data_IF_163847173641
#
_entry.id   IF_163847173641
#
_cell.length_a   1.000
_cell.length_b   1.000
_cell.length_c   1.000
_cell.angle_alpha   90.00
_cell.angle_beta   90.00
_cell.angle_gamma   90.00
#
_symmetry.space_group_name_H-M   'P 1'
#
loop_
_entity.id
_entity.type
_entity.pdbx_description
1 polymer ?
#
# COMPACT_ATOMS: atom_id res chain seq x y z
N UNK A 1 22.20 19.43 16.80
CA UNK A 1 21.41 18.33 17.12
C UNK A 1 20.07 18.67 16.17
N UNK A 2 20.17 17.34 15.06
CA UNK A 2 18.77 17.36 14.85
C UNK A 2 17.17 16.93 15.46
N UNK A 3 16.49 17.90 15.73
CA UNK A 3 15.34 17.22 16.82
C UNK A 3 14.54 16.53 15.57
N UNK A 4 14.82 14.99 16.59
CA UNK A 4 14.04 13.85 15.36
C UNK A 4 12.51 14.21 15.84
N UNK A 5 11.86 14.39 14.80
CA UNK A 5 10.25 14.66 14.88
C UNK A 5 9.82 13.37 14.21
N UNK A 6 8.86 12.68 14.90
CA UNK A 6 7.48 11.89 13.83
C UNK A 6 6.79 12.61 13.16
N UNK A 7 6.26 12.58 11.95
CA UNK A 7 5.73 12.94 11.31
C UNK A 7 4.22 12.31 11.00
N UNK A 8 3.01 12.61 11.88
CA UNK A 8 1.81 11.48 11.70
C UNK A 8 0.95 12.11 10.64
N UNK A 9 0.39 11.20 9.83
CA UNK A 9 -0.49 11.63 9.21
C UNK A 9 -1.98 10.93 9.86
N UNK A 10 -2.97 11.59 10.22
CA UNK A 10 -4.41 10.89 10.72
C UNK A 10 -5.42 10.28 8.90
N UNK A 11 -5.57 9.29 9.37
CA UNK A 11 -6.05 9.16 7.99
C UNK A 11 -7.60 8.54 8.42
N UNK A 12 -8.52 9.19 7.45
CA UNK A 12 -10.07 9.19 7.87
C UNK A 12 -10.46 8.19 6.59
N UNK A 13 -11.92 7.38 7.00
CA UNK A 13 -12.70 6.69 5.70
C UNK A 13 -13.80 7.00 5.99
N UNK A 14 -14.41 7.81 5.34
CA UNK A 14 -15.97 8.27 4.89
C UNK A 14 -16.93 8.45 6.63
N UNK A 15 -16.03 9.53 7.39
CA UNK A 15 -16.40 9.51 8.61
C UNK A 15 -16.37 8.65 9.64
N UNK A 16 -15.73 7.87 9.46
CA UNK A 16 -14.52 6.94 10.93
C UNK A 16 -13.16 7.20 10.64
N UNK A 17 -13.03 6.97 12.06
CA UNK A 17 -11.30 7.48 12.34
C UNK A 17 -10.77 5.71 12.16
N UNK A 18 -9.60 6.00 11.15
CA UNK A 18 -8.95 4.81 10.67
C UNK A 18 -7.56 4.32 11.25
N UNK A 19 -7.30 5.50 11.71
CA UNK A 19 -5.90 4.90 12.44
C UNK A 19 -4.90 6.27 12.10
N UNK A 20 -3.72 6.57 13.05
CA UNK A 20 -2.82 7.39 12.95
C UNK A 20 -1.34 6.52 12.49
N UNK A 21 -1.51 7.11 11.01
CA UNK A 21 0.05 6.49 10.21
C UNK A 21 1.15 7.31 10.78
N UNK A 22 1.97 6.21 10.63
CA UNK A 22 3.46 7.23 11.47
C UNK A 22 4.62 6.28 10.78
N UNK A 23 5.94 7.17 10.51
CA UNK A 23 6.85 6.52 10.01
C UNK A 23 7.53 6.58 11.50
N UNK A 24 8.68 5.08 11.57
CA UNK A 24 9.31 5.32 12.59
C UNK A 24 10.32 5.76 12.94
N UNK A 25 11.00 6.40 14.25
CA UNK A 25 11.69 7.01 14.29
C UNK A 25 12.65 6.29 14.38
N UNK A 26 14.28 6.75 14.64
CA UNK A 26 15.66 5.89 14.86
C UNK A 26 15.98 5.18 15.97
N UNK A 27 15.20 5.73 16.94
CA UNK A 27 14.86 4.89 18.48
C UNK A 27 13.79 4.51 19.27
N UNK A 28 13.46 3.55 19.13
CA UNK A 28 12.58 2.67 19.49
C UNK A 28 11.44 3.55 20.17
N UNK A 29 11.99 3.68 21.32
CA UNK A 29 11.55 4.58 22.62
C UNK A 29 11.31 5.87 22.56
N UNK A 30 11.40 6.40 21.12
CA UNK A 30 10.61 7.74 21.14
C UNK A 30 9.35 7.19 20.12
N UNK A 31 9.42 6.37 19.04
CA UNK A 31 8.36 5.81 19.15
C UNK A 31 7.19 5.08 19.57
N UNK A 32 7.80 4.59 20.65
CA UNK A 32 6.67 3.94 22.05
C UNK A 32 6.20 5.33 22.54
N UNK A 33 7.39 6.24 23.03
CA UNK A 33 6.31 7.81 23.18
C UNK A 33 5.46 8.21 23.01
N UNK A 34 5.46 8.45 21.16
CA UNK A 34 4.44 9.07 20.83
C UNK A 34 3.46 8.26 20.64
N UNK A 35 3.15 7.00 20.88
CA UNK A 35 2.42 5.59 20.64
C UNK A 35 1.27 6.01 22.01
N UNK A 36 2.04 6.05 22.99
CA UNK A 36 1.49 6.57 24.57
C UNK A 36 1.05 7.45 24.48
N UNK A 37 1.50 8.63 23.91
CA UNK A 37 0.61 9.88 23.72
C UNK A 37 -0.21 10.11 23.23
N UNK A 38 -0.28 9.77 21.99
CA UNK A 38 -1.68 9.61 21.16
C UNK A 38 -2.41 8.74 21.46
N UNK A 39 -2.05 7.40 22.19
CA UNK A 39 -3.46 6.28 22.54
C UNK A 39 -3.70 7.04 24.16
N UNK A 40 -3.06 7.90 24.90
CA UNK A 40 -3.59 8.14 26.34
C UNK A 40 -4.38 9.72 26.24
N UNK A 41 -4.28 10.36 25.16
CA UNK A 41 -4.26 12.01 24.43
C UNK A 41 -5.53 11.68 24.04
N UNK A 42 -6.41 10.70 23.46
CA UNK A 42 -7.01 10.67 22.30
C UNK A 42 -7.49 9.22 22.54
N UNK A 43 -9.15 9.19 21.42
CA UNK A 43 -9.55 7.97 21.14
C UNK A 43 -8.77 6.76 20.40
N UNK A 44 -7.76 7.60 19.54
CA UNK A 44 -6.79 6.49 18.82
C UNK A 44 -6.50 5.73 19.36
N UNK A 45 -7.05 3.83 18.29
CA UNK A 45 -6.59 2.67 18.76
C UNK A 45 -6.06 2.16 17.97
N UNK A 46 -5.65 2.34 16.76
CA UNK A 46 -5.51 1.85 15.52
C UNK A 46 -4.50 2.63 14.81
N UNK A 47 -3.35 2.01 14.76
CA UNK A 47 -2.14 2.63 14.49
C UNK A 47 -1.29 1.92 13.20
N UNK A 48 -0.86 2.94 11.51
CA UNK A 48 -0.47 2.33 10.51
C UNK A 48 1.05 2.25 10.63
N UNK A 49 2.20 1.77 10.91
CA UNK A 49 3.41 2.04 11.00
C UNK A 49 3.95 1.75 10.02
N UNK A 50 4.57 2.78 9.05
CA UNK A 50 5.79 2.73 8.29
C UNK A 50 6.97 2.16 8.76
N UNK A 51 7.24 1.40 8.50
CA UNK A 51 8.67 0.37 9.30
C UNK A 51 9.85 0.91 8.91
N UNK A 52 10.23 2.35 8.36
CA UNK A 52 10.95 2.86 7.91
C UNK A 52 10.82 4.41 8.31
N UNK A 53 12.07 4.78 8.71
CA UNK A 53 12.18 6.31 9.13
C UNK A 53 11.92 7.23 8.14
N UNK A 54 11.03 8.47 7.56
CA UNK A 54 11.15 9.30 7.32
C UNK A 54 12.34 10.42 7.32
N UNK A 55 13.18 10.76 6.35
CA UNK A 55 14.00 11.57 6.72
C UNK A 55 13.85 12.92 5.84
N UNK A 56 13.15 13.94 6.36
CA UNK A 56 12.61 15.16 6.14
C UNK A 56 12.97 16.23 4.79
N UNK A 57 14.66 15.83 5.17
CA UNK A 57 15.84 16.85 4.78
C UNK A 57 16.79 15.80 4.25
N UNK A 58 17.68 16.18 3.07
CA UNK A 58 19.18 15.99 2.42
C UNK A 58 18.47 15.08 1.74
N UNK A 59 17.62 14.27 1.56
CA UNK A 59 17.14 12.90 0.00
C UNK A 59 15.85 13.09 -0.73
N UNK A 60 15.56 12.52 -1.33
CA UNK A 60 14.78 12.68 -2.33
C UNK A 60 13.38 11.90 -2.24
N UNK A 61 12.39 12.20 -2.24
CA UNK A 61 11.09 11.03 -1.71
C UNK A 61 11.48 9.52 -2.49
N UNK A 62 12.23 9.54 -3.60
CA UNK A 62 12.74 7.85 -4.24
C UNK A 62 13.86 7.38 -2.87
N UNK A 63 14.65 8.09 -2.99
CA UNK A 63 15.43 7.58 -1.24
C UNK A 63 15.23 7.72 -0.38
N UNK A 64 14.13 7.87 0.09
CA UNK A 64 13.10 8.10 1.44
C UNK A 64 12.75 6.58 1.49
N UNK A 65 12.47 5.65 0.34
CA UNK A 65 11.72 4.87 -0.47
C UNK A 65 13.18 3.97 0.00
N UNK A 66 14.01 4.05 -0.30
CA UNK A 66 15.50 2.95 -0.25
C UNK A 66 16.50 2.75 0.62
N UNK A 67 16.72 4.34 0.86
CA UNK A 67 18.04 4.42 1.94
C UNK A 67 17.64 4.13 2.91
N UNK A 68 16.94 4.47 4.44
CA UNK A 68 16.68 4.21 5.54
C UNK A 68 16.26 2.56 5.31
N UNK A 69 16.79 1.65 6.75
CA UNK A 69 16.37 0.51 6.76
C UNK A 69 15.27 0.34 6.84
N UNK A 70 14.56 -0.36 6.91
CA UNK A 70 13.58 -1.03 7.41
C UNK A 70 13.63 -1.43 9.01
N UNK A 71 12.79 -1.03 9.61
CA UNK A 71 12.72 -2.07 10.97
C UNK A 71 11.89 -2.22 11.48
N UNK A 72 11.52 -3.68 11.48
CA UNK A 72 10.23 -4.85 11.16
C UNK A 72 10.29 -4.54 13.05
N UNK A 73 11.74 -5.10 13.33
CA UNK A 73 11.73 -5.58 14.68
C UNK A 73 10.77 -4.83 15.54
N UNK A 74 10.78 -3.02 15.33
CA UNK A 74 9.97 -2.15 16.16
C UNK A 74 8.96 -2.23 15.99
N UNK A 75 8.74 -2.54 15.02
CA UNK A 75 6.81 -2.68 14.56
C UNK A 75 6.05 -4.15 15.78
N UNK A 76 7.38 -4.82 15.63
CA UNK A 76 6.46 -6.26 16.53
C UNK A 76 6.81 -5.80 17.94
N UNK A 77 7.74 -5.33 17.96
CA UNK A 77 7.59 -4.58 19.34
C UNK A 77 6.85 -3.93 20.09
N UNK A 78 6.21 -3.16 19.48
CA UNK A 78 4.77 -2.11 19.67
C UNK A 78 3.99 -3.33 19.63
N UNK A 79 3.57 -3.88 19.04
CA UNK A 79 2.36 -5.25 19.57
C UNK A 79 2.67 -5.70 20.89
N UNK A 80 4.16 -6.39 21.20
CA UNK A 80 4.39 -6.44 22.34
C UNK A 80 4.02 -5.44 23.60
N UNK A 81 4.20 -4.48 23.47
CA UNK A 81 3.74 -3.46 24.47
C UNK A 81 3.12 -2.59 24.75
N UNK A 82 2.42 -2.64 23.65
CA UNK A 82 1.21 -2.15 23.58
C UNK A 82 -0.50 -3.36 23.34
N UNK A 83 -0.35 -4.21 23.76
CA UNK A 83 -1.28 -5.29 23.59
C UNK A 83 -2.82 -5.07 23.25
N UNK A 84 -3.18 -3.44 23.56
CA UNK A 84 -4.79 -3.00 23.54
C UNK A 84 -5.17 -2.25 22.81
N UNK A 85 -3.22 -2.52 21.58
CA UNK A 85 -3.79 -1.36 20.16
C UNK A 85 -3.42 -1.99 19.73
N UNK A 86 -4.25 -1.66 18.24
CA UNK A 86 -4.06 -2.58 17.08
C UNK A 86 -3.27 -1.72 16.17
N UNK A 87 -2.38 -3.14 15.64
CA UNK A 87 -1.31 -2.44 14.60
C UNK A 87 -1.44 -2.73 13.22
N UNK A 88 -1.03 -1.87 12.07
CA UNK A 88 -1.14 -2.36 10.53
C UNK A 88 0.43 -2.03 10.06
N UNK A 89 0.96 -2.98 9.73
CA UNK A 89 2.42 -2.59 9.05
C UNK A 89 2.39 -2.18 7.91
N UNK A 90 3.42 -1.75 7.42
CA UNK A 90 3.86 -0.67 6.34
C UNK A 90 5.18 -0.56 6.19
N UNK A 91 5.28 -0.61 4.85
CA UNK A 91 6.52 -0.60 4.25
C UNK A 91 7.74 -1.66 3.68
N UNK A 92 7.89 -2.01 2.37
CA UNK A 92 8.68 -2.99 2.21
C UNK A 92 8.15 -4.39 1.74
N UNK A 93 6.55 -4.41 1.87
CA UNK A 93 5.86 -5.71 1.59
C UNK A 93 5.42 -5.74 0.37
N UNK A 94 6.08 -6.16 -0.47
CA UNK A 94 6.45 -6.30 -2.03
C UNK A 94 5.15 -7.57 -2.66
N UNK A 95 4.28 -8.44 -2.39
CA UNK A 95 3.78 -9.69 -2.82
C UNK A 95 2.39 -10.16 -1.40
N UNK A 96 1.84 -10.81 -1.55
CA UNK A 96 0.70 -11.37 -0.69
C UNK A 96 1.04 -12.47 0.26
N UNK A 97 2.58 -12.88 -0.17
CA UNK A 97 3.30 -14.20 0.20
C UNK A 97 4.12 -13.07 1.53
N UNK A 98 4.54 -12.07 1.52
CA UNK A 98 4.97 -11.14 2.39
C UNK A 98 3.60 -10.80 3.22
N UNK A 99 2.78 -9.95 2.77
CA UNK A 99 1.62 -10.12 3.35
C UNK A 99 1.41 -10.67 4.49
N UNK A 100 0.89 -11.80 3.77
CA UNK A 100 0.46 -13.65 4.68
C UNK A 100 1.73 -13.66 5.93
N UNK A 101 3.10 -13.74 5.56
CA UNK A 101 3.75 -13.52 6.23
C UNK A 101 3.93 -12.79 7.47
N UNK A 102 3.38 -11.80 7.28
CA UNK A 102 3.25 -10.60 8.16
C UNK A 102 2.55 -10.49 9.22
N UNK A 103 1.32 -11.25 8.65
CA UNK A 103 -0.02 -11.59 9.30
C UNK A 103 0.22 -12.93 10.52
N UNK A 104 0.63 -14.22 10.06
CA UNK A 104 1.04 -14.92 10.64
C UNK A 104 2.21 -14.78 11.86
N UNK A 105 2.94 -13.61 11.85
CA UNK A 105 3.92 -13.40 12.67
C UNK A 105 2.84 -12.36 13.69
N UNK A 106 1.81 -12.44 13.51
CA UNK A 106 0.83 -11.23 14.63
C UNK A 106 0.36 -9.99 13.90
N UNK A 107 1.10 -9.35 13.07
CA UNK A 107 0.07 -8.16 12.63
C UNK A 107 -1.23 -7.99 12.44
N UNK A 108 -1.70 -7.27 12.80
CA UNK A 108 -3.02 -7.18 12.57
C UNK A 108 -4.08 -6.87 11.48
N UNK A 109 -2.98 -6.20 10.70
CA UNK A 109 -3.40 -5.97 9.11
C UNK A 109 -1.89 -5.48 8.49
N UNK A 110 -1.83 -5.30 6.87
CA UNK A 110 -0.87 -5.54 5.91
C UNK A 110 -1.37 -4.35 5.24
N UNK A 111 -0.92 -3.13 5.18
CA UNK A 111 -0.91 -1.87 4.06
C UNK A 111 0.64 -1.89 3.03
N UNK A 112 -0.52 -2.46 1.68
CA UNK A 112 0.41 -2.27 0.65
C UNK A 112 0.40 -1.23 0.02
N UNK A 113 1.64 -0.06 -0.67
CA UNK A 113 1.25 0.57 -1.46
C UNK A 113 1.62 0.16 -2.33
N UNK A 114 2.94 0.57 -2.87
CA UNK A 114 4.09 0.71 -4.35
C UNK A 114 3.38 -0.25 -5.17
N UNK A 115 3.61 -1.80 -4.78
CA UNK A 115 3.20 -3.06 -5.22
C UNK A 115 1.84 -3.02 -5.79
N UNK A 116 0.68 -2.84 -5.01
CA UNK A 116 -0.67 -2.66 -5.35
C UNK A 116 -0.80 -1.31 -6.85
N UNK A 117 0.08 -0.88 -7.34
CA UNK A 117 0.50 0.16 -7.92
C UNK A 117 1.69 -0.04 -9.10
N UNK A 118 2.25 -0.53 -8.84
CA UNK A 118 3.14 -1.33 -9.99
C UNK A 118 3.25 -2.48 -10.43
N UNK A 119 2.24 -3.46 -9.66
CA UNK A 119 2.13 -4.33 -10.57
C UNK A 119 0.79 -5.04 -9.97
N UNK A 120 -0.38 -4.22 -10.14
CA UNK A 120 -1.78 -4.23 -9.31
C UNK A 120 -2.22 -5.64 -9.81
N UNK A 121 -1.87 -6.37 -10.85
CA UNK A 121 -2.58 -7.52 -10.97
C UNK A 121 -1.99 -8.56 -10.66
N UNK A 122 -1.14 -9.08 -10.20
CA UNK A 122 -0.28 -9.92 -9.42
C UNK A 122 -0.09 -10.04 -8.00
N UNK A 123 -0.64 -8.21 -7.81
CA UNK A 123 -0.38 -7.91 -5.86
C UNK A 123 -1.96 -7.93 -5.65
N UNK A 124 -2.97 -7.76 -6.12
CA UNK A 124 -4.69 -7.66 -5.79
C UNK A 124 -5.18 -8.62 -6.03
N UNK A 125 -4.87 -9.32 -7.39
CA UNK A 125 -5.51 -10.59 -8.01
C UNK A 125 -5.32 -11.80 -6.96
N UNK A 126 -5.01 -11.76 -5.97
CA UNK A 126 -4.82 -12.86 -5.34
C UNK A 126 -5.05 -12.93 -4.11
N UNK A 127 -5.12 -11.52 -3.30
CA UNK A 127 -5.85 -10.79 -1.81
C UNK A 127 -6.89 -11.87 -1.34
N UNK A 128 -8.15 -12.05 -2.06
CA UNK A 128 -8.96 -12.81 -2.08
C UNK A 128 -8.94 -13.67 -1.63
N UNK A 129 -8.18 -14.82 -2.33
CA UNK A 129 -8.03 -16.13 -2.03
C UNK A 129 -6.86 -16.39 -0.86
N UNK A 130 -6.03 -15.68 -1.16
CA UNK A 130 -4.44 -15.91 -0.58
C UNK A 130 -4.51 -15.01 1.23
N UNK A 131 -5.32 -14.05 1.11
CA UNK A 131 -5.07 -13.64 2.85
C UNK A 131 -6.92 -13.73 3.21
N UNK A 132 -7.84 -13.37 2.68
CA UNK A 132 -9.69 -13.91 3.04
C UNK A 132 -9.93 -15.03 3.16
N UNK A 133 -8.96 -16.18 2.27
CA UNK A 133 -9.81 -17.43 1.80
C UNK A 133 -10.82 -17.49 0.85
N UNK A 134 -11.33 -16.87 0.05
CA UNK A 134 -12.44 -16.46 -0.54
C UNK A 134 -11.81 -17.65 -1.99
N UNK A 135 -12.78 -17.98 -2.32
CA UNK A 135 -12.61 -19.11 -4.02
C UNK A 135 -12.25 -18.21 -4.77
N UNK A 136 -11.62 -18.45 -5.41
CA UNK A 136 -10.79 -17.48 -6.88
C UNK A 136 -12.14 -17.26 -7.84
N UNK A 137 -12.28 -16.01 -8.15
CA UNK A 137 -13.03 -15.12 -8.82
C UNK A 137 -13.10 -15.56 -10.40
N UNK A 138 -12.18 -15.72 -10.85
CA UNK A 138 -12.21 -16.61 -11.93
C UNK A 138 -11.64 -15.32 -13.43
N UNK A 139 -11.43 -14.34 -12.58
CA UNK A 139 -12.28 -13.01 -13.13
C UNK A 139 -11.01 -12.67 -14.27
N UNK A 140 -11.19 -12.17 -15.68
CA UNK A 140 -10.02 -12.10 -16.47
C UNK A 140 -9.80 -10.61 -16.85
N UNK A 141 -8.42 -10.14 -17.02
CA UNK A 141 -8.03 -8.65 -17.43
C UNK A 141 -9.24 -7.91 -18.23
N UNK A 142 -10.11 -8.61 -18.96
CA UNK A 142 -10.86 -8.17 -19.96
C UNK A 142 -12.39 -7.82 -19.17
N UNK A 143 -12.43 -8.32 -18.52
CA UNK A 143 -14.11 -8.70 -17.45
C UNK A 143 -13.89 -6.98 -17.17
N UNK A 144 -12.78 -7.06 -16.24
CA UNK A 144 -12.36 -6.04 -14.99
C UNK A 144 -12.22 -4.99 -16.06
N UNK A 145 -12.09 -4.69 -16.92
CA UNK A 145 -11.85 -3.60 -18.49
C UNK A 145 -12.53 -3.12 -18.77
N UNK A 146 -13.83 -4.02 -19.02
CA UNK A 146 -15.18 -3.99 -19.77
C UNK A 146 -15.95 -2.96 -18.35
N UNK A 147 -16.47 -3.48 -17.19
CA UNK A 147 -16.69 -3.13 -16.07
C UNK A 147 -15.82 -1.45 -15.89
N UNK A 148 -14.54 -1.41 -16.07
CA UNK A 148 -13.93 0.11 -15.66
C UNK A 148 -14.23 0.60 -16.75
N UNK A 149 -14.60 0.66 -17.93
CA UNK A 149 -15.45 1.60 -19.42
C UNK A 149 -16.37 1.76 -18.81
N UNK A 150 -17.76 1.18 -18.53
CA UNK A 150 -18.43 1.77 -18.03
C UNK A 150 -18.31 2.59 -16.84
N UNK A 151 -18.13 2.34 -15.60
CA UNK A 151 -16.68 3.31 -14.74
C UNK A 151 -16.50 4.30 -15.02
N UNK A 152 -15.68 4.35 -15.73
CA UNK A 152 -15.05 5.79 -16.39
C UNK A 152 -15.17 6.35 -17.09
N UNK A 153 -16.50 5.96 -18.16
CA UNK A 153 -17.22 6.69 -18.92
C UNK A 153 -17.83 7.19 -18.11
N UNK A 154 -18.54 6.95 -16.77
CA UNK A 154 -19.70 6.84 -16.16
C UNK A 154 -19.04 8.81 -15.52
N UNK A 155 -17.80 8.12 -14.91
CA UNK A 155 -17.52 9.70 -13.77
C UNK A 155 -16.51 10.38 -14.80
N UNK A 156 -16.15 10.62 -16.22
CA UNK A 156 -15.60 11.52 -16.66
C UNK A 156 -16.10 12.99 -16.47
N UNK A 157 -15.33 14.29 -16.35
CA UNK A 157 -15.76 15.63 -16.30
C UNK A 157 -17.07 15.89 -15.02
N UNK A 158 -16.84 14.90 -14.15
CA UNK A 158 -18.13 15.27 -13.02
C UNK A 158 -17.82 16.20 -12.31
N UNK A 159 -16.51 16.53 -12.21
CA UNK A 159 -16.00 17.36 -10.83
C UNK A 159 -15.65 18.81 -11.93
N UNK A 160 -16.46 18.90 -12.66
CA UNK A 160 -16.16 20.58 -13.15
C UNK A 160 -14.90 20.49 -14.20
N UNK A 161 -14.35 21.53 -14.61
CA UNK A 161 -13.36 21.95 -15.88
C UNK A 161 -13.20 20.54 -16.37
N UNK A 162 -13.85 20.07 -17.07
CA UNK A 162 -13.57 18.87 -17.49
C UNK A 162 -12.57 17.46 -16.69
N UNK A 163 -12.89 17.63 -15.31
CA UNK A 163 -12.72 16.60 -14.34
C UNK A 163 -13.40 15.43 -13.92
N UNK A 164 -12.32 14.32 -14.03
CA UNK A 164 -11.80 13.69 -14.13
C UNK A 164 -11.52 13.49 -15.62
N UNK A 165 -10.27 14.02 -16.10
CA UNK A 165 -10.25 13.65 -17.70
C UNK A 165 -9.73 12.03 -17.85
N UNK A 166 -9.38 11.47 -19.12
CA UNK A 166 -9.04 10.55 -19.82
C UNK A 166 -8.01 10.29 -19.18
N UNK A 167 -7.02 10.45 -19.24
CA UNK A 167 -5.74 10.22 -18.03
C UNK A 167 -5.44 10.19 -17.24
N UNK A 168 -6.03 10.92 -16.24
CA UNK A 168 -6.77 10.52 -14.91
C UNK A 168 -7.43 9.28 -14.25
N UNK A 169 -8.74 8.85 -15.12
CA UNK A 169 -9.37 7.79 -15.05
C UNK A 169 -8.70 6.86 -15.58
N UNK A 170 -7.66 7.17 -16.73
CA UNK A 170 -6.65 5.74 -17.09
C UNK A 170 -5.86 5.44 -16.10
N UNK A 171 -5.16 6.51 -15.68
CA UNK A 171 -3.61 6.42 -15.18
C UNK A 171 -3.76 4.89 -14.37
N UNK A 172 -4.65 4.21 -13.56
CA UNK A 172 -4.66 3.22 -12.91
C UNK A 172 -4.62 2.50 -13.63
N UNK A 173 -4.62 2.15 -14.52
CA UNK A 173 -4.30 0.77 -15.28
C UNK A 173 -3.54 0.71 -15.89
N UNK A 174 -2.57 1.67 -16.15
CA UNK A 174 -1.01 1.73 -17.12
C UNK A 174 -0.83 0.57 -16.30
N UNK A 175 -0.46 0.10 -15.64
CA UNK A 175 0.30 -1.25 -15.11
C UNK A 175 -0.32 -2.09 -14.43
N UNK A 176 -1.79 -2.40 -15.35
CA UNK A 176 -2.51 -3.71 -15.27
C UNK A 176 -1.64 -4.68 -16.26
N UNK A 177 -0.97 -4.59 -17.27
CA UNK A 177 -0.44 -5.39 -18.01
C UNK A 177 1.29 -5.54 -17.39
N UNK A 178 1.94 -5.42 -16.35
CA UNK A 178 3.38 -4.99 -15.95
C UNK A 178 3.72 -6.94 -16.09
N UNK A 179 5.11 -6.69 -17.16
CA UNK A 179 5.58 -7.81 -17.65
C UNK A 179 4.64 -8.59 -18.52
N UNK A 180 3.92 -8.03 -19.06
CA UNK A 180 3.37 -8.70 -19.93
C UNK A 180 3.37 -8.54 -21.52
N UNK A 181 3.22 -9.68 -22.55
CA UNK A 181 3.31 -9.42 -23.89
C UNK A 181 2.16 -8.16 -23.91
N UNK A 182 3.04 -7.02 -25.05
CA UNK A 182 2.23 -5.99 -25.77
C UNK A 182 2.65 -4.65 -24.51
N UNK A 183 2.76 -4.67 -23.05
CA UNK A 183 2.91 -3.79 -22.36
C UNK A 183 3.21 -2.51 -22.88
N UNK A 184 4.56 -2.57 -23.50
CA UNK A 184 5.75 -1.42 -24.10
C UNK A 184 4.43 -0.96 -25.06
N UNK A 185 3.90 -2.00 -25.81
CA UNK A 185 3.27 -0.97 -27.30
C UNK A 185 1.52 -0.56 -26.60
N UNK A 186 1.08 -0.94 -25.81
CA UNK A 186 0.26 -0.62 -24.92
C UNK A 186 0.71 1.12 -24.29
N UNK A 187 1.37 0.80 -23.82
CA UNK A 187 1.34 2.19 -23.08
C UNK A 187 1.77 3.46 -24.04
N UNK A 188 2.33 3.02 -24.94
CA UNK A 188 2.98 3.98 -26.07
C UNK A 188 1.56 4.52 -26.98
N UNK A 189 0.97 3.44 -27.26
CA UNK A 189 -1.02 4.02 -27.86
C UNK A 189 -1.70 4.93 -26.75
N UNK A 190 -1.37 4.37 -25.11
CA UNK A 190 -1.71 4.88 -24.12
C UNK A 190 -1.85 6.66 -24.07
N UNK A 191 -0.03 6.91 -24.64
CA UNK A 191 0.03 8.12 -24.52
C UNK A 191 -0.15 9.12 -25.55
N UNK A 192 -0.56 8.29 -26.65
CA UNK A 192 -1.32 8.85 -27.89
C UNK A 192 -2.96 9.12 -27.51
N UNK A 193 -3.17 7.93 -27.29
CA UNK A 193 -4.80 8.27 -27.21
C UNK A 193 -5.38 9.44 -25.82
N UNK A 194 -4.64 9.61 -25.01
CA UNK A 194 -4.39 10.63 -23.95
C UNK A 194 -4.81 12.25 -24.75
N UNK A 195 -4.23 12.56 -26.18
CA UNK A 195 -3.77 13.46 -26.68
C UNK A 195 -5.48 13.53 -27.12
N UNK A 196 -6.08 12.83 -27.48
CA UNK A 196 -7.45 12.72 -28.69
C UNK A 196 -8.43 12.21 -28.00
N UNK A 197 -8.49 11.32 -27.33
CA UNK A 197 -9.40 10.53 -26.48
C UNK A 197 -10.76 10.98 -25.89
N UNK A 198 -11.87 10.71 -25.71
CA UNK A 198 -12.69 12.10 -25.18
C UNK A 198 -13.51 10.60 -24.33
N UNK A 199 -13.81 9.37 -24.50
CA UNK A 199 -14.34 8.28 -23.63
C UNK A 199 -13.58 7.16 -23.52
N UNK A 200 -13.72 6.42 -22.33
CA UNK A 200 -12.81 4.71 -21.72
C UNK A 200 -13.13 3.99 -22.87
N UNK A 201 -14.25 4.28 -23.53
CA UNK A 201 -14.55 3.12 -24.71
C UNK A 201 -13.45 3.70 -25.91
N UNK A 202 -13.08 4.49 -26.69
CA UNK A 202 -12.46 5.28 -27.69
C UNK A 202 -10.91 5.04 -27.44
N UNK A 203 -10.81 4.60 -25.73
CA UNK A 203 -9.36 4.95 -25.65
C UNK A 203 -9.15 3.45 -25.75
N UNK A 204 -9.65 2.33 -25.18
CA UNK A 204 -9.53 0.90 -25.14
C UNK A 204 -10.01 0.61 -26.59
N UNK A 205 -10.99 0.55 -27.69
CA UNK A 205 -10.56 0.31 -28.70
C UNK A 205 -9.36 0.35 -29.70
N UNK A 206 -9.11 1.40 -29.40
CA UNK A 206 -7.38 2.00 -29.95
C UNK A 206 -6.29 1.63 -29.41
N UNK A 207 -6.22 1.09 -27.99
CA UNK A 207 -5.06 0.45 -26.85
C UNK A 207 -4.86 -0.67 -27.20
N UNK A 208 -6.27 -1.19 -26.83
CA UNK A 208 -5.92 -2.86 -26.47
C UNK A 208 -5.41 -3.67 -27.73
N UNK A 209 -5.70 -3.15 -28.72
CA UNK A 209 -5.39 -4.05 -29.74
C UNK A 209 -3.57 -4.18 -29.48
N UNK A 210 -3.18 -3.93 -28.80
CA UNK A 210 -1.24 -4.15 -28.39
C UNK A 210 -1.76 -5.46 -27.40
N UNK A 211 -2.49 -5.82 -26.54
CA UNK A 211 -2.51 -6.92 -25.83
C UNK A 211 -2.85 -8.04 -26.49
N UNK A 212 -2.35 -8.98 -26.38
CA UNK A 212 -2.79 -10.56 -27.24
C UNK A 212 -3.90 -10.63 -25.75
N UNK A 213 -5.22 -11.31 -27.17
CA UNK A 213 -6.42 -12.24 -25.97
C UNK A 213 -5.77 -13.10 -25.31
N UNK A 214 -4.49 -14.24 -25.41
CA UNK A 214 -4.44 -14.79 -23.97
C UNK A 214 -3.55 -14.27 -23.14
N UNK A 215 -3.51 -13.09 -23.07
CA UNK A 215 -3.24 -12.10 -22.11
C UNK A 215 -4.44 -11.23 -21.43
N UNK A 216 -5.42 -11.12 -22.10
CA UNK A 216 -6.39 -10.58 -21.88
C UNK A 216 -7.62 -11.14 -21.22
N UNK A 217 -7.54 -12.48 -21.71
CA UNK A 217 -8.59 -13.57 -21.03
C UNK A 217 -7.84 -14.79 -19.98
N UNK A 218 -6.57 -14.65 -19.81
CA UNK A 218 -5.90 -15.22 -18.60
C UNK A 218 -6.16 -14.94 -17.67
N UNK A 219 -6.95 -15.75 -16.59
CA UNK A 219 -7.87 -15.87 -15.18
C UNK A 219 -6.19 -15.45 -14.35
N UNK A 220 -6.37 -14.93 -13.37
CA UNK A 220 -5.41 -14.79 -12.13
C UNK A 220 -4.80 -16.37 -12.01
N UNK A 221 -3.18 -16.52 -11.89
CA UNK A 221 -2.99 -17.70 -12.10
C UNK A 221 -3.23 -17.92 -11.06
N UNK A 222 -3.59 -20.10 -10.65
CA UNK A 222 -3.43 -20.11 -9.46
C UNK A 222 -2.29 -20.40 -8.33
N UNK A 223 -1.14 -20.25 -9.07
CA UNK A 223 -0.05 -20.19 -8.45
C UNK A 223 0.32 -19.06 -7.71
N UNK A 224 0.63 -19.01 -6.01
CA UNK A 224 0.45 -17.51 -5.13
C UNK A 224 1.99 -17.17 -5.61
N UNK A 225 2.18 -15.67 -6.09
CA UNK A 225 3.35 -14.96 -7.01
C UNK A 225 4.76 -15.55 -5.89
N UNK A 226 6.20 -15.66 -6.21
CA UNK A 226 6.51 -15.51 -5.54
C UNK A 226 6.83 -14.50 -4.29
N UNK A 227 7.38 -14.84 -3.09
CA UNK A 227 8.03 -14.00 -2.35
C UNK A 227 9.04 -14.25 -1.36
N UNK A 228 9.10 -13.57 -0.14
CA UNK A 228 10.26 -13.58 0.75
C UNK A 228 9.21 -14.23 2.09
N UNK A 229 9.07 -15.58 2.05
CA UNK A 229 8.55 -16.22 2.79
C UNK A 229 9.03 -16.09 4.49
N UNK A 230 10.23 -15.80 4.72
CA UNK A 230 10.85 -15.90 5.80
C UNK A 230 11.56 -14.31 5.76
N UNK A 231 10.46 -13.60 5.29
CA UNK A 231 10.96 -11.68 5.42
C UNK A 231 11.07 -11.45 7.11
N UNK A 232 10.32 -12.16 7.97
CA UNK A 232 10.05 -12.18 9.30
C UNK A 232 10.51 -13.01 9.83
N UNK A 233 11.13 -14.32 9.71
CA UNK A 233 11.41 -15.03 10.07
C UNK A 233 12.13 -15.21 11.79
N UNK A 234 13.21 -14.17 11.48
CA UNK A 234 14.01 -14.14 13.13
C UNK A 234 13.25 -12.38 13.50
N UNK A 235 12.52 -11.99 13.36
CA UNK A 235 12.79 -10.29 13.69
C UNK A 235 12.16 -10.52 15.35
N UNK A 236 11.25 -11.58 15.80
CA UNK A 236 11.10 -11.64 17.68
C UNK A 236 12.42 -11.84 17.80
N UNK A 237 13.45 -12.11 17.26
CA UNK A 237 15.15 -12.35 18.10
C UNK A 237 15.96 -11.32 18.20
N UNK A 238 15.51 -10.10 17.26
CA UNK A 238 15.60 -8.25 17.36
C UNK A 238 14.79 -7.77 17.77
N UNK A 239 13.91 -8.21 18.90
CA UNK A 239 13.40 -6.75 19.24
C UNK A 239 13.91 -6.31 20.28
N UNK A 240 13.84 -4.64 20.38
CA UNK A 240 14.50 -4.02 21.02
C UNK A 240 13.98 -4.17 22.79
N UNK A 241 14.65 -4.11 23.64
CA UNK A 241 13.99 -3.99 25.32
C UNK A 241 12.58 -3.36 25.28
N UNK A 242 12.57 -3.89 26.17
CA UNK A 242 10.72 -3.32 26.26
C UNK A 242 10.64 -2.12 26.78
N UNK A 243 9.81 -1.47 26.32
CA UNK A 243 9.18 -0.05 26.13
C UNK A 243 8.90 0.55 27.51
N UNK A 244 9.11 1.09 28.10
CA UNK A 244 8.49 2.01 29.87
C UNK A 244 8.94 2.96 29.35
N UNK A 245 7.01 3.70 29.92
CA UNK A 245 7.04 4.98 30.21
C UNK A 245 7.76 6.05 30.69
N UNK A 246 8.34 6.89 30.18
CA UNK A 246 9.16 7.92 31.40
C UNK A 246 8.68 8.63 31.99
N UNK A 247 8.24 8.08 33.37
CA UNK A 247 7.24 8.58 34.44
C UNK A 247 7.55 10.37 34.61
N UNK A 248 8.39 11.20 33.79
CA UNK A 248 8.41 12.41 34.29
C UNK A 248 8.00 13.66 33.55
N UNK A 249 7.50 12.76 32.14
CA UNK A 249 6.05 13.77 31.73
C UNK A 249 5.01 13.60 31.85
N UNK A 250 4.24 12.69 32.81
CA UNK A 250 2.77 12.64 33.22
C UNK A 250 2.73 13.50 34.26
N UNK A 251 3.75 14.20 34.80
CA UNK A 251 3.06 16.05 36.14
C UNK A 251 3.29 17.22 35.68
N UNK A 252 3.45 17.22 33.95
CA UNK A 252 3.06 18.67 33.48
C UNK A 252 2.23 18.68 32.11
N UNK A 253 1.29 17.90 32.30
CA UNK A 253 0.42 17.74 31.35
C UNK A 253 -1.19 18.56 31.61
#
# INVERSE_FOLDING_TARGET
MSSERIVPVIVFSSDSFIGCFIFLSSSFSISGDFIYKVSSLSPTRHFIIHSRKALLNGISPADNRRIPPLKYEFYYALLRDFPDLTFTINGGINSVVEANAALREGAHGVMVGRAAYHYPWQTLGHVDTAIYGAPSSGITRREILQRYQEYGDSVLGKDGNNRPNIREVAKPLLNLFYSEPGNGLWKRKADSAFMHCKTMKSFFEETLVAIPDSVLDAPIAGGVPSGREDLFANVHDLLPPQYHAREEEALYA
#
